data_IF_749126960361
#
_entry.id   IF_749126960361
#
_cell.length_a   1.000
_cell.length_b   1.000
_cell.length_c   1.000
_cell.angle_alpha   90.00
_cell.angle_beta   90.00
_cell.angle_gamma   90.00
#
_symmetry.space_group_name_H-M   'P 1'
#
loop_
_entity.id
_entity.type
_entity.pdbx_description
1 polymer ?
#
# COMPACT_ATOMS: atom_id res chain seq x y z
N UNK A 1 -45.27 31.92 -6.34
CA UNK A 1 -45.36 30.24 -5.88
C UNK A 1 -44.50 30.42 -4.60
N UNK A 2 -44.47 30.32 -3.62
CA UNK A 2 -44.18 30.39 -2.27
C UNK A 2 -43.78 28.57 -1.80
N UNK A 3 -42.80 27.45 -2.35
CA UNK A 3 -43.23 26.68 -2.05
C UNK A 3 -42.65 26.34 -0.59
N UNK A 4 -43.01 25.75 0.67
CA UNK A 4 -42.45 25.70 2.22
C UNK A 4 -41.45 24.68 1.86
N UNK A 5 -40.31 24.96 1.22
CA UNK A 5 -39.08 24.59 1.19
C UNK A 5 -38.09 24.44 2.53
N UNK A 6 -38.49 23.90 3.79
CA UNK A 6 -37.89 23.58 4.68
C UNK A 6 -36.67 22.74 4.95
N UNK A 7 -35.23 22.84 5.79
CA UNK A 7 -34.85 21.54 6.01
C UNK A 7 -33.62 21.10 4.84
N UNK A 8 -33.73 22.41 3.93
CA UNK A 8 -32.04 22.09 2.78
C UNK A 8 -31.27 22.81 3.08
N UNK A 9 -30.13 21.73 3.20
CA UNK A 9 -28.57 22.37 3.31
C UNK A 9 -28.18 22.93 2.05
N UNK A 10 -27.85 23.98 2.02
CA UNK A 10 -27.37 24.56 0.36
C UNK A 10 -25.73 24.18 0.50
N UNK A 11 -25.26 23.91 -0.17
CA UNK A 11 -23.81 23.82 -0.81
C UNK A 11 -23.35 25.01 -1.78
N UNK A 12 -22.81 25.88 -1.14
CA UNK A 12 -22.79 27.07 -2.13
C UNK A 12 -21.19 27.44 -2.77
N UNK A 13 -21.21 27.35 -4.03
CA UNK A 13 -19.94 28.23 -4.80
C UNK A 13 -19.37 29.65 -4.22
N UNK A 14 -18.50 29.20 -4.59
CA UNK A 14 -17.65 30.84 -4.05
C UNK A 14 -18.66 32.02 -4.25
N UNK A 15 -18.89 32.16 -5.95
CA UNK A 15 -19.32 33.12 -6.24
C UNK A 15 -21.15 33.73 -5.30
N UNK A 16 -21.64 32.83 -4.96
CA UNK A 16 -23.11 33.55 -4.84
C UNK A 16 -22.78 32.75 -3.07
N UNK A 17 -22.06 31.96 -1.94
CA UNK A 17 -21.93 31.90 -0.85
C UNK A 17 -21.73 33.51 -0.13
N UNK A 18 -20.76 34.38 -0.57
CA UNK A 18 -20.44 35.69 -0.55
C UNK A 18 -21.28 36.79 -1.28
N UNK A 19 -22.04 36.85 -2.49
CA UNK A 19 -23.12 37.23 -2.62
C UNK A 19 -23.74 38.28 -1.71
N UNK A 20 -23.71 39.08 -1.87
CA UNK A 20 -24.94 40.17 -0.91
C UNK A 20 -25.98 39.91 -1.10
N UNK A 21 -26.27 39.79 -2.28
CA UNK A 21 -27.54 39.65 -3.13
C UNK A 21 -28.44 38.21 -2.51
N UNK A 22 -28.03 37.56 -2.07
CA UNK A 22 -28.31 36.29 -1.32
C UNK A 22 -28.87 36.26 -0.18
N UNK A 23 -27.89 37.41 0.84
CA UNK A 23 -28.08 37.75 2.00
C UNK A 23 -29.30 38.76 2.17
N UNK A 24 -29.59 39.43 1.41
CA UNK A 24 -31.07 39.96 1.65
C UNK A 24 -32.40 39.45 2.59
N UNK A 25 -32.90 40.02 3.16
CA UNK A 25 -34.08 39.47 4.24
C UNK A 25 -35.20 39.03 3.22
N UNK A 26 -35.54 39.39 2.04
CA UNK A 26 -36.13 38.41 1.04
C UNK A 26 -35.74 37.13 0.90
N UNK A 27 -34.24 36.45 0.47
CA UNK A 27 -33.79 35.55 0.21
C UNK A 27 -33.34 34.53 1.61
N UNK A 28 -33.20 34.79 2.77
CA UNK A 28 -32.79 34.93 3.95
C UNK A 28 -33.76 33.30 4.45
N UNK A 29 -34.71 33.61 4.25
CA UNK A 29 -35.89 32.24 4.36
C UNK A 29 -34.95 30.92 4.27
N UNK A 30 -34.80 30.83 2.82
CA UNK A 30 -34.70 30.28 2.13
C UNK A 30 -33.35 29.63 2.30
N UNK A 31 -32.48 30.61 2.19
CA UNK A 31 -30.78 30.26 1.70
C UNK A 31 -30.14 30.49 3.57
N UNK A 32 -30.77 30.46 4.33
CA UNK A 32 -30.28 30.70 5.58
C UNK A 32 -29.34 29.74 6.02
N UNK A 33 -28.48 29.63 6.58
CA UNK A 33 -27.59 28.71 6.76
C UNK A 33 -26.56 27.75 5.58
N UNK A 34 -26.78 28.29 4.43
CA UNK A 34 -25.85 27.80 3.66
C UNK A 34 -24.21 28.09 3.69
N UNK A 35 -23.47 26.71 3.52
CA UNK A 35 -22.18 26.16 3.53
C UNK A 35 -21.58 26.67 1.98
N UNK A 36 -20.47 26.80 2.25
CA UNK A 36 -19.37 26.93 0.99
C UNK A 36 -17.96 27.17 0.75
N UNK A 37 -17.72 28.12 0.09
CA UNK A 37 -16.31 28.18 -0.16
C UNK A 37 -15.97 29.79 -0.22
N UNK A 38 -15.25 30.58 0.99
CA UNK A 38 -15.23 31.62 1.07
C UNK A 38 -13.88 32.35 1.01
N UNK A 39 -13.69 33.22 -0.24
CA UNK A 39 -12.34 33.75 -0.36
C UNK A 39 -11.65 34.73 1.11
N UNK A 40 -10.62 33.94 1.59
CA UNK A 40 -9.86 34.61 2.78
C UNK A 40 -10.09 36.49 2.43
N UNK A 41 -10.29 37.33 3.48
CA UNK A 41 -9.76 38.66 3.69
C UNK A 41 -8.50 38.59 4.14
N UNK A 42 -8.16 39.59 3.34
CA UNK A 42 -7.01 40.59 3.31
C UNK A 42 -6.69 41.86 4.23
N UNK A 43 -6.15 42.41 4.54
CA UNK A 43 -5.96 43.99 5.07
C UNK A 43 -4.91 44.11 4.36
N UNK A 44 -5.11 45.40 3.33
CA UNK A 44 -4.34 45.69 2.97
C UNK A 44 -4.01 47.57 3.81
N UNK A 45 -2.54 47.77 4.53
CA UNK A 45 -2.39 48.70 4.94
C UNK A 45 -2.41 49.56 4.25
N UNK A 46 -2.87 50.76 4.84
CA UNK A 46 -3.23 52.32 3.99
C UNK A 46 -3.84 52.72 2.96
N UNK A 47 -4.51 51.68 2.51
CA UNK A 47 -5.42 51.59 1.80
C UNK A 47 -6.36 52.38 1.35
N UNK A 48 -7.21 52.47 3.01
CA UNK A 48 -8.32 52.88 3.78
C UNK A 48 -8.01 54.35 3.39
N UNK A 49 -6.96 54.45 3.80
CA UNK A 49 -6.23 56.60 4.11
C UNK A 49 -5.98 56.71 2.86
N UNK A 50 -5.68 56.41 1.53
CA UNK A 50 -4.99 56.98 0.18
C UNK A 50 -6.86 56.46 -0.35
N UNK A 51 -7.94 55.82 -0.33
CA UNK A 51 -8.79 55.89 -0.52
C UNK A 51 -9.49 57.31 -0.08
N UNK A 52 -9.85 57.15 1.32
CA UNK A 52 -10.30 58.58 1.62
C UNK A 52 -9.75 60.11 1.19
N UNK A 53 -8.23 60.12 0.53
CA UNK A 53 -7.88 61.38 0.07
C UNK A 53 -7.77 61.29 -1.22
N UNK A 54 -8.58 60.34 -2.10
CA UNK A 54 -8.13 60.32 -3.56
C UNK A 54 -9.87 61.59 -4.05
N UNK A 55 -9.57 62.64 -4.81
CA UNK A 55 -10.73 63.38 -4.75
C UNK A 55 -10.92 62.66 -6.32
N UNK A 56 -12.70 62.41 -6.45
CA UNK A 56 -13.10 62.10 -7.39
C UNK A 56 -13.33 62.86 -8.62
N UNK A 57 -13.32 64.80 -8.14
CA UNK A 57 -13.17 65.43 -9.15
C UNK A 57 -12.32 65.60 -9.85
N UNK A 58 -11.09 64.69 -9.91
CA UNK A 58 -9.73 64.89 -10.70
C UNK A 58 -9.77 64.11 -11.60
N UNK A 59 -10.53 63.27 -12.02
CA UNK A 59 -10.43 62.05 -13.23
C UNK A 59 -11.84 62.70 -13.81
N UNK A 60 -12.37 62.91 -14.18
CA UNK A 60 -14.23 63.26 -14.61
C UNK A 60 -14.50 62.58 -15.75
N UNK A 61 -13.13 61.76 -16.68
CA UNK A 61 -13.92 60.89 -17.32
C UNK A 61 -14.24 59.80 -17.60
N UNK A 62 -13.98 59.20 -16.51
CA UNK A 62 -14.24 57.58 -16.00
C UNK A 62 -15.68 57.29 -15.00
N UNK A 63 -16.55 57.35 -15.48
CA UNK A 63 -18.13 57.15 -15.14
C UNK A 63 -18.04 56.06 -14.21
N UNK A 64 -17.22 54.91 -13.84
CA UNK A 64 -17.20 54.16 -13.01
C UNK A 64 -16.05 53.98 -11.91
N UNK A 65 -15.73 55.72 -11.42
CA UNK A 65 -15.15 55.70 -10.44
C UNK A 65 -15.88 56.34 -9.05
N UNK A 66 -16.86 56.70 -9.54
CA UNK A 66 -17.69 57.24 -8.40
C UNK A 66 -18.45 56.42 -7.39
N UNK A 67 -19.05 55.03 -8.15
CA UNK A 67 -19.42 53.47 -7.83
C UNK A 67 -18.48 52.78 -6.92
N UNK A 68 -17.44 52.94 -7.75
CA UNK A 68 -16.38 51.81 -7.47
C UNK A 68 -15.66 52.87 -5.88
N UNK A 69 -15.47 53.65 -5.81
CA UNK A 69 -15.37 54.47 -4.39
C UNK A 69 -16.47 54.48 -3.64
N UNK A 70 -17.53 53.84 -3.73
CA UNK A 70 -18.58 53.92 -2.70
C UNK A 70 -18.84 52.60 -2.37
N UNK A 71 -17.68 51.50 -3.09
CA UNK A 71 -18.26 49.82 -3.00
C UNK A 71 -16.99 49.82 -2.06
N UNK A 72 -16.56 49.87 -1.15
CA UNK A 72 -15.07 49.34 -0.06
C UNK A 72 -15.84 47.72 0.67
N UNK A 73 -16.85 47.48 0.22
CA UNK A 73 -17.59 46.09 0.91
C UNK A 73 -16.75 44.84 0.22
N UNK A 74 -16.18 44.83 -0.83
CA UNK A 74 -15.19 43.99 -1.47
C UNK A 74 -13.97 43.55 -1.37
N UNK A 75 -13.33 43.61 -0.04
CA UNK A 75 -11.65 43.78 0.65
C UNK A 75 -11.74 42.03 0.13
N UNK A 76 -11.81 41.40 0.07
CA UNK A 76 -11.42 39.82 -0.36
C UNK A 76 -10.66 40.20 -2.21
N UNK A 77 -11.64 40.40 -3.08
CA UNK A 77 -11.09 40.69 -4.52
C UNK A 77 -10.27 42.10 -4.73
N UNK A 78 -10.27 42.80 -3.78
CA UNK A 78 -9.50 43.91 -3.74
C UNK A 78 -7.80 43.51 -2.96
N UNK A 79 -7.78 42.78 -2.27
CA UNK A 79 -7.01 42.19 -1.87
C UNK A 79 -6.65 40.94 -2.92
N UNK A 80 -7.09 40.23 -3.33
CA UNK A 80 -6.51 39.18 -4.67
C UNK A 80 -5.53 40.27 -5.56
N UNK A 81 -6.07 41.26 -6.54
CA UNK A 81 -6.15 42.45 -6.97
C UNK A 81 -4.68 42.57 -6.51
N UNK A 82 -4.40 43.22 -5.40
CA UNK A 82 -2.77 43.81 -4.93
C UNK A 82 -1.99 42.54 -4.59
N UNK A 83 -2.47 41.39 -4.05
CA UNK A 83 -1.30 40.48 -4.67
C UNK A 83 -0.89 39.93 -6.04
N UNK A 84 -1.92 40.02 -6.67
CA UNK A 84 -1.47 39.75 -7.97
C UNK A 84 -0.54 41.03 -8.46
N UNK A 85 -0.48 42.27 -8.32
CA UNK A 85 -0.07 43.22 -8.58
C UNK A 85 1.38 43.20 -7.91
N UNK A 86 1.06 42.87 -6.59
CA UNK A 86 2.62 42.89 -5.69
C UNK A 86 3.54 41.66 -6.45
N UNK A 87 2.61 40.82 -6.93
CA UNK A 87 3.73 39.24 -7.49
C UNK A 87 4.53 39.37 -8.00
N UNK A 88 3.91 40.25 -9.34
CA UNK A 88 4.69 40.88 -10.28
C UNK A 88 5.41 41.55 -9.80
N UNK A 89 5.44 42.52 -9.56
CA UNK A 89 5.96 44.13 -9.04
C UNK A 89 7.67 42.98 -8.82
N UNK A 90 7.44 42.06 -7.26
CA UNK A 90 8.43 41.40 -6.89
C UNK A 90 9.17 40.68 -7.52
N UNK A 91 8.24 40.20 -8.26
CA UNK A 91 8.94 39.27 -9.64
C UNK A 91 9.78 39.79 -10.60
N UNK A 92 9.37 41.04 -10.95
CA UNK A 92 10.40 42.07 -11.41
C UNK A 92 11.50 42.64 -10.83
N UNK A 93 11.31 43.06 -9.73
CA UNK A 93 12.39 43.29 -9.06
C UNK A 93 13.33 42.75 -8.54
N UNK A 94 13.06 41.38 -8.23
CA UNK A 94 14.14 40.35 -8.40
C UNK A 94 14.34 40.18 -9.96
N UNK A 95 14.12 40.54 -10.79
CA UNK A 95 14.52 40.48 -12.19
C UNK A 95 15.36 41.59 -12.40
N UNK A 96 15.42 42.88 -11.96
CA UNK A 96 15.96 43.69 -12.28
C UNK A 96 17.22 44.26 -11.36
N UNK A 97 17.23 43.02 -9.57
CA UNK A 97 18.56 43.39 -9.24
C UNK A 97 19.60 41.88 -9.50
N UNK A 98 18.79 40.72 -9.89
CA UNK A 98 20.31 40.07 -11.03
C UNK A 98 20.61 40.56 -11.76
N UNK A 99 21.66 41.35 -11.35
CA UNK A 99 22.71 41.26 -12.52
C UNK A 99 24.10 40.66 -12.76
N UNK A 100 23.68 39.68 -14.06
CA UNK A 100 24.64 38.96 -14.86
C UNK A 100 24.35 39.09 -16.20
N UNK A 101 24.81 40.35 -16.99
CA UNK A 101 24.65 40.23 -18.57
C UNK A 101 25.31 39.13 -18.85
N UNK A 102 24.70 37.99 -20.38
CA UNK A 102 25.57 36.45 -20.57
C UNK A 102 25.98 35.57 -19.58
N UNK A 103 24.80 34.69 -19.37
CA UNK A 103 24.86 33.41 -19.66
C UNK A 103 23.02 32.83 -19.86
N UNK A 104 22.82 32.04 -20.61
CA UNK A 104 21.58 31.26 -20.57
C UNK A 104 21.06 30.83 -19.20
N UNK A 105 21.43 31.40 -18.19
CA UNK A 105 20.91 30.69 -17.01
C UNK A 105 20.00 31.88 -16.08
N UNK A 106 18.79 31.81 -16.98
CA UNK A 106 17.46 32.39 -15.76
C UNK A 106 17.39 31.55 -14.77
N UNK A 107 17.58 31.59 -13.35
CA UNK A 107 17.24 30.73 -12.34
C UNK A 107 18.72 29.49 -11.63
N UNK A 108 19.82 30.19 -11.03
CA UNK A 108 20.25 29.46 -10.56
C UNK A 108 21.59 30.51 -9.29
N UNK A 109 20.35 31.60 -8.34
CA UNK A 109 21.31 31.53 -7.70
C UNK A 109 21.22 30.40 -6.45
N UNK A 110 22.68 30.30 -5.98
CA UNK A 110 22.73 28.72 -4.99
C UNK A 110 22.36 29.45 -3.92
N UNK A 111 21.22 29.62 -3.55
CA UNK A 111 20.35 29.66 -2.35
C UNK A 111 19.10 28.59 -2.40
N UNK A 112 19.74 27.61 -1.98
CA UNK A 112 18.60 26.57 -1.74
C UNK A 112 17.75 27.12 -1.46
N UNK A 113 15.95 27.26 -2.17
CA UNK A 113 14.86 27.44 -1.65
C UNK A 113 14.18 26.41 -0.47
N UNK A 114 14.57 27.28 0.79
CA UNK A 114 13.98 26.45 1.91
C UNK A 114 12.49 25.84 1.73
N UNK A 115 12.49 25.00 1.41
CA UNK A 115 11.57 23.86 1.58
C UNK A 115 10.41 23.73 2.42
N UNK A 116 9.69 24.14 2.44
CA UNK A 116 8.17 24.52 3.44
C UNK A 116 7.26 23.21 3.09
N UNK A 117 7.76 22.07 3.52
CA UNK A 117 7.01 20.26 3.60
C UNK A 117 7.42 20.27 4.97
N UNK A 118 5.81 19.55 5.41
CA UNK A 118 5.36 18.97 6.30
C UNK A 118 6.15 17.59 6.94
N UNK A 119 5.99 17.23 5.84
CA UNK A 119 6.99 15.60 5.97
C UNK A 119 7.73 15.61 4.38
N UNK A 120 8.77 15.19 4.42
CA UNK A 120 9.99 14.92 3.03
C UNK A 120 9.50 13.75 2.31
N UNK A 121 9.65 13.92 1.07
CA UNK A 121 9.76 12.49 0.22
C UNK A 121 10.06 11.01 0.46
N UNK A 122 8.93 10.25 0.76
CA UNK A 122 9.70 8.66 1.02
C UNK A 122 10.09 8.18 0.04
N UNK A 123 11.44 7.38 0.37
CA UNK A 123 12.53 6.53 -0.02
C UNK A 123 11.71 5.63 -1.26
N UNK A 124 12.19 4.95 -1.91
CA UNK A 124 11.58 3.82 -2.19
C UNK A 124 11.45 2.56 -1.85
N UNK A 125 10.60 1.97 -2.02
CA UNK A 125 9.88 0.84 -0.71
C UNK A 125 9.59 1.17 0.29
N UNK A 126 9.08 2.37 1.05
CA UNK A 126 7.91 2.69 1.96
C UNK A 126 6.68 3.85 1.22
N UNK A 127 5.78 3.68 1.72
CA UNK A 127 4.19 4.07 1.40
C UNK A 127 4.14 5.21 2.73
N UNK A 128 3.13 5.94 2.44
CA UNK A 128 2.86 7.19 2.90
C UNK A 128 1.77 6.70 3.56
N UNK A 129 2.03 7.39 5.20
CA UNK A 129 0.94 6.88 5.92
C UNK A 129 0.30 8.05 6.48
N UNK A 130 -0.84 8.87 6.21
CA UNK A 130 -1.67 9.99 6.44
C UNK A 130 -1.65 10.21 8.24
N UNK A 131 -0.93 11.07 9.12
CA UNK A 131 -1.41 11.12 10.68
C UNK A 131 -2.84 11.34 11.11
N UNK A 132 -3.31 10.73 11.72
CA UNK A 132 -4.46 11.09 12.13
C UNK A 132 -4.89 12.51 12.84
N UNK A 133 -5.70 13.14 12.40
CA UNK A 133 -6.02 15.25 12.98
C UNK A 133 -5.00 15.71 12.13
N UNK A 134 -3.96 15.90 11.35
CA UNK A 134 -2.79 16.88 10.62
C UNK A 134 -3.48 16.89 9.32
N UNK A 135 -3.06 17.59 8.54
CA UNK A 135 -3.17 18.11 7.28
C UNK A 135 -2.77 16.81 6.00
N UNK A 136 -3.09 16.75 4.99
CA UNK A 136 -2.86 15.55 3.96
C UNK A 136 -1.20 15.76 3.86
N UNK A 137 -0.68 16.77 3.35
CA UNK A 137 1.02 16.49 3.46
C UNK A 137 1.72 16.44 4.26
N UNK A 138 0.85 16.10 5.95
CA UNK A 138 1.78 15.48 7.12
C UNK A 138 1.59 13.59 7.15
N UNK A 139 2.43 13.25 6.40
CA UNK A 139 3.09 11.72 6.87
C UNK A 139 3.92 11.11 7.33
N UNK A 140 4.01 9.87 7.47
CA UNK A 140 5.00 8.78 7.99
C UNK A 140 5.09 8.15 6.88
N UNK A 141 6.38 7.92 6.64
CA UNK A 141 7.22 6.77 5.56
C UNK A 141 7.16 5.49 6.57
N UNK A 142 6.14 4.57 5.85
CA UNK A 142 5.92 2.81 6.92
C UNK A 142 6.49 2.18 5.62
N UNK A 143 7.13 1.43 6.18
CA UNK A 143 7.80 -0.17 5.12
C UNK A 143 6.40 -0.49 4.55
N UNK A 144 6.54 -0.72 3.14
CA UNK A 144 5.64 -1.82 2.68
C UNK A 144 5.57 -3.24 2.99
N UNK A 145 4.87 -3.05 4.15
CA UNK A 145 4.60 -4.81 4.41
C UNK A 145 4.06 -5.45 3.36
N UNK A 146 4.96 -5.93 2.35
CA UNK A 146 4.62 -7.04 1.54
C UNK A 146 4.77 -8.73 2.39
N UNK A 147 3.42 -9.52 2.16
CA UNK A 147 3.50 -10.60 2.37
C UNK A 147 4.81 -11.24 1.72
N UNK A 148 5.46 -11.84 2.69
CA UNK A 148 6.58 -13.02 2.11
C UNK A 148 5.61 -14.34 1.56
N UNK A 149 6.58 -14.51 0.23
CA UNK A 149 6.52 -15.47 -0.95
C UNK A 149 6.13 -17.02 0.17
N UNK A 150 4.95 -17.56 -0.64
CA UNK A 150 4.52 -18.86 0.22
C UNK A 150 5.22 -19.90 0.87
N UNK A 151 6.94 -20.10 0.45
CA UNK A 151 8.18 -20.44 0.89
C UNK A 151 9.15 -19.48 1.75
N UNK A 152 8.70 -18.62 2.21
CA UNK A 152 9.39 -17.92 3.30
C UNK A 152 8.24 -17.51 4.50
N UNK A 153 9.19 -17.24 5.78
CA UNK A 153 8.92 -16.64 6.89
C UNK A 153 9.09 -15.20 6.87
N UNK A 154 8.56 -14.31 7.47
CA UNK A 154 9.15 -13.24 8.24
C UNK A 154 9.73 -12.96 8.99
N UNK A 155 10.98 -12.83 9.08
CA UNK A 155 11.98 -12.64 10.60
C UNK A 155 10.84 -11.72 12.04
N UNK A 156 11.31 -11.85 13.12
CA UNK A 156 10.97 -11.76 14.26
C UNK A 156 10.67 -10.01 14.34
N UNK A 157 12.23 -9.39 13.88
CA UNK A 157 11.79 -7.99 13.15
C UNK A 157 11.10 -7.39 11.90
N UNK A 158 10.04 -8.18 11.75
CA UNK A 158 9.74 -8.04 9.88
C UNK A 158 10.35 -7.41 9.20
N UNK A 159 11.54 -7.46 9.01
CA UNK A 159 12.59 -6.85 7.99
C UNK A 159 12.42 -7.38 6.54
N UNK A 160 12.80 -9.11 6.96
CA UNK A 160 13.35 -9.64 5.65
C UNK A 160 12.61 -10.95 5.86
N UNK A 161 12.69 -11.53 5.03
CA UNK A 161 11.94 -12.78 4.87
C UNK A 161 12.62 -14.06 4.79
N UNK A 162 13.15 -14.82 5.48
CA UNK A 162 13.48 -16.04 5.45
C UNK A 162 13.06 -17.38 4.84
N UNK A 163 13.76 -18.05 4.13
CA UNK A 163 13.05 -19.49 3.53
C UNK A 163 13.19 -20.30 4.97
N UNK A 164 11.70 -21.17 4.34
CA UNK A 164 10.99 -22.24 5.05
C UNK A 164 11.99 -23.29 5.37
N UNK A 165 12.35 -23.55 6.30
CA UNK A 165 13.31 -25.00 6.81
C UNK A 165 12.74 -25.84 6.23
N UNK A 166 12.69 -26.39 4.96
CA UNK A 166 12.36 -27.99 4.87
C UNK A 166 12.52 -29.62 5.84
N UNK A 167 11.99 -29.64 7.28
CA UNK A 167 12.79 -31.05 7.87
C UNK A 167 12.16 -32.13 7.01
N UNK A 168 12.70 -33.15 6.66
CA UNK A 168 12.51 -34.10 5.39
C UNK A 168 12.57 -34.99 6.52
N UNK A 169 11.20 -35.77 7.02
CA UNK A 169 11.01 -37.23 7.48
C UNK A 169 11.65 -38.07 7.55
N UNK A 170 12.14 -38.15 6.78
CA UNK A 170 13.26 -39.45 6.16
C UNK A 170 14.60 -39.36 7.59
N UNK A 171 15.15 -37.47 7.47
CA UNK A 171 16.39 -37.24 8.77
C UNK A 171 15.78 -37.47 9.58
N UNK A 172 14.49 -37.32 10.17
CA UNK A 172 13.62 -37.66 11.80
C UNK A 172 14.34 -38.85 12.13
N UNK A 173 13.94 -38.80 13.51
CA UNK A 173 14.24 -39.67 14.11
C UNK A 173 13.06 -41.39 14.14
N UNK A 174 12.03 -40.68 13.52
CA UNK A 174 10.78 -41.44 13.60
C UNK A 174 11.06 -41.81 11.41
N UNK A 175 11.46 -41.04 10.90
CA UNK A 175 11.66 -42.00 9.84
C UNK A 175 12.62 -42.57 9.54
N UNK A 176 14.06 -42.54 10.63
CA UNK A 176 15.63 -43.50 10.50
C UNK A 176 14.46 -44.93 11.13
N UNK A 177 13.83 -45.16 11.79
CA UNK A 177 13.18 -46.26 12.67
C UNK A 177 12.55 -46.75 11.04
N UNK A 178 11.38 -45.82 11.04
CA UNK A 178 11.08 -47.04 9.69
C UNK A 178 11.59 -47.15 8.79
N UNK A 179 12.61 -46.63 8.24
CA UNK A 179 13.41 -47.08 7.11
C UNK A 179 13.96 -48.38 7.65
N UNK A 180 14.93 -48.29 8.85
CA UNK A 180 15.15 -49.71 9.48
C UNK A 180 13.99 -51.04 9.40
N UNK A 181 12.86 -50.41 10.20
CA UNK A 181 11.84 -51.49 9.72
C UNK A 181 11.67 -51.79 8.24
N UNK A 182 11.09 -51.04 7.59
CA UNK A 182 10.99 -51.36 6.06
C UNK A 182 12.33 -52.44 5.44
N UNK A 183 13.55 -51.78 5.69
CA UNK A 183 14.58 -52.86 4.82
C UNK A 183 14.34 -54.16 5.81
N UNK A 184 14.44 -54.46 6.70
CA UNK A 184 14.67 -55.95 7.26
C UNK A 184 13.20 -56.77 6.88
N UNK A 185 12.40 -56.23 7.14
CA UNK A 185 10.97 -56.72 6.71
C UNK A 185 11.24 -56.94 5.19
N UNK A 186 11.38 -56.34 4.30
CA UNK A 186 11.84 -56.59 2.95
C UNK A 186 12.55 -57.79 2.53
N UNK A 187 14.22 -57.74 3.85
CA UNK A 187 14.97 -58.92 3.35
C UNK A 187 14.73 -60.40 3.59
N UNK A 188 13.56 -59.87 5.09
CA UNK A 188 13.24 -61.45 5.47
C UNK A 188 11.87 -61.65 4.12
N UNK A 189 11.37 -61.18 4.00
CA UNK A 189 10.17 -61.60 2.95
C UNK A 189 10.30 -62.34 1.66
N UNK A 190 11.44 -61.19 1.12
CA UNK A 190 12.36 -62.01 0.29
C UNK A 190 12.99 -63.45 0.34
N UNK A 191 13.82 -63.44 0.93
CA UNK A 191 14.51 -64.38 1.33
C UNK A 191 13.22 -66.07 1.67
N UNK A 192 12.11 -65.37 2.08
CA UNK A 192 10.91 -66.19 2.07
C UNK A 192 10.14 -66.53 0.91
N UNK A 193 9.84 -65.73 -0.14
CA UNK A 193 9.46 -65.85 -1.57
C UNK A 193 10.56 -66.53 -1.90
N UNK A 194 11.86 -66.04 -2.35
CA UNK A 194 13.17 -67.07 -2.84
C UNK A 194 12.79 -68.49 -2.06
N UNK A 195 12.82 -69.07 -1.41
CA UNK A 195 12.57 -70.21 -0.68
C UNK A 195 11.14 -71.04 -0.98
N UNK A 196 10.57 -70.52 -1.08
CA UNK A 196 8.61 -70.76 -1.59
C UNK A 196 9.22 -70.88 -3.12
N UNK A 197 9.82 -70.07 -4.08
CA UNK A 197 10.47 -70.37 -5.67
C UNK A 197 10.78 -71.29 -5.85
N UNK A 198 12.19 -71.62 -4.95
CA UNK A 198 13.20 -72.68 -5.44
C UNK A 198 12.34 -74.32 -5.13
N UNK A 199 11.45 -74.33 -3.48
CA UNK A 199 10.45 -75.06 -3.51
C UNK A 199 9.18 -75.52 -4.04
N UNK A 200 8.74 -74.73 -5.33
CA UNK A 200 7.84 -74.62 -5.73
C UNK A 200 7.06 -76.43 -5.91
N UNK A 201 7.90 -77.13 -6.52
CA UNK A 201 7.41 -78.26 -6.58
C UNK A 201 7.68 -79.31 -5.37
N UNK A 202 7.61 -79.14 -4.19
CA UNK A 202 7.47 -79.71 -3.20
C UNK A 202 6.00 -79.88 -2.58
N UNK A 203 5.88 -81.23 -2.00
CA UNK A 203 4.64 -81.83 -1.65
C UNK A 203 3.92 -80.49 -0.79
N UNK A 204 4.94 -80.22 -0.15
CA UNK A 204 4.67 -79.66 1.24
C UNK A 204 4.11 -77.66 0.96
N UNK A 205 4.81 -77.04 -0.55
CA UNK A 205 3.92 -75.73 -0.83
C UNK A 205 2.79 -76.53 -1.67
N UNK A 206 2.61 -77.04 -2.04
CA UNK A 206 1.50 -77.64 -3.28
C UNK A 206 0.46 -77.78 -2.98
N UNK A 207 0.34 -78.19 -1.20
CA UNK A 207 -0.77 -78.61 -0.64
C UNK A 207 -1.37 -77.23 -0.01
N UNK A 208 -0.47 -76.64 0.70
CA UNK A 208 -0.97 -74.75 0.88
C UNK A 208 -1.08 -74.30 -0.17
N UNK A 209 -2.37 -73.97 -0.54
CA UNK A 209 -2.62 -73.46 -2.22
C UNK A 209 -1.49 -72.16 -1.90
N UNK A 210 -0.86 -73.00 -3.18
CA UNK A 210 0.53 -72.28 -3.58
C UNK A 210 0.38 -70.96 -4.44
N UNK A 211 -0.48 -70.76 -4.95
CA UNK A 211 -1.08 -69.38 -5.56
C UNK A 211 -1.65 -68.79 -5.04
N UNK A 212 -2.04 -68.27 -3.79
CA UNK A 212 -2.65 -67.65 -2.44
C UNK A 212 -1.24 -67.11 -2.05
N UNK A 213 -0.47 -67.95 -1.63
CA UNK A 213 0.46 -68.02 -1.04
C UNK A 213 1.40 -67.11 -1.56
N UNK A 214 1.88 -67.11 -3.06
CA UNK A 214 2.84 -66.49 -3.28
C UNK A 214 2.04 -65.42 -3.68
N UNK A 215 0.89 -65.03 -3.99
CA UNK A 215 0.23 -63.56 -4.48
C UNK A 215 0.28 -62.92 -3.18
N UNK A 216 0.17 -63.29 -1.94
CA UNK A 216 0.41 -62.51 -0.35
C UNK A 216 2.01 -62.31 -0.35
N UNK A 217 3.33 -63.44 -0.40
CA UNK A 217 4.06 -62.68 -0.51
C UNK A 217 4.54 -61.89 -1.63
N UNK A 218 4.39 -61.69 -2.82
CA UNK A 218 4.64 -60.67 -3.69
C UNK A 218 3.90 -59.52 -3.18
N UNK A 219 2.73 -59.55 -2.70
CA UNK A 219 2.10 -57.77 -2.19
C UNK A 219 3.06 -57.85 -1.17
N UNK A 220 3.53 -58.65 -0.26
CA UNK A 220 3.77 -58.16 1.16
C UNK A 220 5.15 -57.27 0.47
N UNK A 221 6.07 -57.79 -0.42
CA UNK A 221 7.45 -57.22 -0.31
C UNK A 221 7.35 -55.54 -1.41
N UNK A 222 6.31 -55.78 -2.19
CA UNK A 222 5.70 -54.86 -2.68
C UNK A 222 5.48 -53.08 -1.27
N UNK A 223 4.53 -54.07 -0.65
CA UNK A 223 4.45 -53.16 0.16
C UNK A 223 5.78 -52.35 0.70
N UNK A 224 6.94 -52.78 1.01
CA UNK A 224 7.91 -52.98 2.19
C UNK A 224 8.54 -51.73 0.90
N UNK A 225 8.43 -51.95 -0.23
CA UNK A 225 9.72 -51.28 -1.74
C UNK A 225 8.85 -50.24 -1.33
N UNK A 226 7.25 -50.47 -1.56
CA UNK A 226 6.74 -48.89 -1.76
C UNK A 226 6.97 -48.30 -0.50
N UNK A 227 7.16 -48.57 0.86
CA UNK A 227 7.28 -47.47 2.06
C UNK A 227 8.36 -47.32 1.97
N UNK A 228 9.59 -47.82 1.42
CA UNK A 228 10.73 -47.12 1.29
C UNK A 228 10.94 -45.75 0.35
N UNK A 229 10.49 -46.53 -0.84
CA UNK A 229 10.50 -45.48 -2.06
C UNK A 229 9.44 -43.83 -1.51
N UNK A 230 8.74 -43.79 -0.63
CA UNK A 230 7.53 -42.98 0.30
C UNK A 230 8.87 -42.00 1.07
N UNK A 231 9.81 -42.80 1.88
CA UNK A 231 10.70 -42.25 2.55
C UNK A 231 12.14 -42.36 2.36
N UNK A 232 13.06 -42.03 1.13
CA UNK A 232 14.24 -42.13 0.47
C UNK A 232 13.97 -40.84 0.01
N UNK A 233 15.47 -40.13 0.31
CA UNK A 233 15.65 -38.77 -0.47
C UNK A 233 15.38 -38.82 -1.75
N UNK A 234 14.96 -37.65 -3.00
CA UNK A 234 14.56 -38.02 -4.44
C UNK A 234 16.20 -37.38 -4.81
N UNK A 235 16.58 -37.94 -5.77
CA UNK A 235 17.68 -37.83 -6.87
C UNK A 235 17.69 -37.20 -8.13
N UNK A 236 16.30 -37.58 -8.54
CA UNK A 236 16.24 -36.65 -9.90
C UNK A 236 14.30 -36.65 -10.21
N UNK A 237 13.53 -35.75 -9.82
CA UNK A 237 12.26 -35.73 -10.19
C UNK A 237 11.86 -35.39 -11.63
N UNK A 238 11.11 -36.19 -12.30
CA UNK A 238 10.44 -36.18 -13.33
C UNK A 238 9.09 -37.10 -13.17
N UNK A 239 8.26 -37.49 -11.86
CA UNK A 239 7.27 -38.37 -12.34
C UNK A 239 6.36 -37.83 -11.08
N UNK A 240 4.93 -37.78 -11.71
CA UNK A 240 3.95 -37.61 -10.68
C UNK A 240 4.11 -38.24 -9.42
N UNK A 241 4.78 -39.07 -8.75
CA UNK A 241 5.35 -39.73 -7.42
C UNK A 241 5.78 -38.85 -6.61
N UNK A 242 6.63 -37.66 -6.96
CA UNK A 242 7.55 -36.57 -6.27
C UNK A 242 6.44 -36.13 -5.26
N UNK A 243 5.31 -35.90 -5.81
CA UNK A 243 4.30 -34.67 -5.40
C UNK A 243 3.39 -35.20 -4.33
N UNK A 244 3.27 -36.58 -4.04
CA UNK A 244 2.32 -37.53 -2.25
C UNK A 244 3.93 -37.71 -1.21
N UNK A 245 4.76 -37.42 -1.82
CA UNK A 245 6.05 -37.63 -0.64
C UNK A 245 5.87 -36.24 0.31
N UNK A 246 5.57 -36.65 1.62
CA UNK A 246 4.98 -36.00 2.93
C UNK A 246 6.21 -35.00 3.21
N UNK A 247 5.69 -33.76 2.73
CA UNK A 247 6.45 -32.48 3.05
C UNK A 247 5.91 -32.19 4.38
N UNK A 248 6.66 -32.35 5.11
CA UNK A 248 5.91 -31.21 6.63
C UNK A 248 6.83 -29.57 6.41
N UNK A 249 5.97 -28.66 6.62
CA UNK A 249 6.74 -28.05 7.22
C UNK A 249 6.60 -27.09 8.55
N UNK A 250 7.70 -27.56 8.81
CA UNK A 250 7.69 -27.57 10.49
C UNK A 250 7.20 -25.79 10.64
N UNK A 251 6.31 -25.35 11.82
CA UNK A 251 6.18 -24.34 11.94
C UNK A 251 7.52 -23.50 13.13
N UNK A 252 7.64 -22.31 12.55
CA UNK A 252 8.43 -21.94 13.64
C UNK A 252 9.21 -21.91 14.62
N UNK A 253 9.89 -22.44 15.85
CA UNK A 253 10.17 -22.68 17.11
C UNK A 253 8.60 -21.51 17.99
N UNK A 254 7.61 -21.11 18.06
CA UNK A 254 6.75 -20.28 18.56
C UNK A 254 8.26 -19.85 19.72
N UNK A 255 8.60 -18.84 20.20
CA UNK A 255 9.11 -18.35 20.71
C UNK A 255 8.79 -17.83 21.92
N UNK A 256 8.81 -18.49 23.44
CA UNK A 256 8.30 -18.86 24.61
C UNK A 256 7.96 -17.52 24.98
N UNK A 257 6.99 -17.20 25.27
CA UNK A 257 6.43 -16.09 26.58
C UNK A 257 7.63 -14.82 26.98
#
# INVERSE_FOLDING_TARGET
>A
MEQNLTGIQWVASEAWVTASVFTESKYYPLLGGTIGFGIRQGHIPGLQEYLMMVNPQKYPSNPLQHSAYMNTSNTRITYNVYKGVYAIAHSLHNLMSCRSFLTSDCCVFGKQVPVSVCSDSCTPGFRKAVRNGEPLCCFDCVPYCMACPDDYWSNVDGTACIPKVVEFLSHDAMGVILTVIAVVGACVTLSVFTVFLYHRNTPIVRINNSELSFFVLFSLTLCFLCALIFIGEPTSCQTVDCIYKVRYITPTPTVHF
#
